data_IF_245314683336
#
_entry.id   IF_245314683336
#
_cell.length_a   1.000
_cell.length_b   1.000
_cell.length_c   1.000
_cell.angle_alpha   90.00
_cell.angle_beta   90.00
_cell.angle_gamma   90.00
#
_symmetry.space_group_name_H-M   'P 1'
#
loop_
_entity.id
_entity.type
_entity.pdbx_description
1 polymer ?
#
# COMPACT_ATOMS: atom_id res chain seq x y z
N UNK A 1 32.54 -48.18 20.98
CA UNK A 1 31.02 -48.28 20.48
C UNK A 1 30.47 -47.21 20.26
N UNK A 2 29.44 -46.67 19.50
CA UNK A 2 28.38 -45.62 19.33
C UNK A 2 28.34 -44.57 20.43
N UNK A 3 27.48 -43.59 19.85
CA UNK A 3 27.70 -42.93 18.83
C UNK A 3 27.05 -40.73 19.01
N UNK A 4 27.83 -40.17 18.26
CA UNK A 4 27.68 -38.37 17.97
C UNK A 4 25.94 -38.53 17.89
N UNK A 5 25.14 -37.45 18.78
CA UNK A 5 24.13 -36.99 18.49
C UNK A 5 24.16 -35.50 17.44
N UNK A 6 23.44 -35.91 16.85
CA UNK A 6 23.44 -34.93 15.54
C UNK A 6 22.04 -34.35 15.38
N UNK A 7 21.66 -32.67 15.80
CA UNK A 7 20.50 -32.08 15.68
C UNK A 7 19.91 -32.86 14.35
N UNK A 8 18.19 -32.34 14.52
CA UNK A 8 17.33 -32.74 13.83
C UNK A 8 16.87 -31.64 13.30
N UNK A 9 17.23 -31.30 11.82
CA UNK A 9 16.25 -30.09 11.33
C UNK A 9 14.79 -30.39 10.69
N UNK A 10 14.08 -29.89 11.16
CA UNK A 10 12.70 -29.88 10.68
C UNK A 10 12.52 -29.04 9.47
N UNK A 11 12.39 -29.43 8.03
CA UNK A 11 12.28 -29.15 6.92
C UNK A 11 11.10 -28.97 6.73
N UNK A 12 10.22 -27.86 7.00
CA UNK A 12 8.80 -27.98 6.51
C UNK A 12 8.83 -27.71 4.88
N UNK A 13 7.79 -28.49 4.12
CA UNK A 13 7.68 -27.82 2.53
C UNK A 13 6.68 -26.81 2.27
N UNK A 14 6.93 -25.77 1.81
CA UNK A 14 6.52 -24.67 1.43
C UNK A 14 4.86 -25.40 0.30
N UNK A 15 3.87 -25.27 0.96
CA UNK A 15 2.84 -25.87 -0.07
C UNK A 15 2.51 -24.38 -1.43
N UNK A 16 2.74 -24.54 -2.31
CA UNK A 16 2.06 -22.92 -3.19
C UNK A 16 0.67 -23.70 -3.62
N UNK A 17 -0.02 -22.63 -3.00
CA UNK A 17 -1.41 -22.62 -3.29
C UNK A 17 -1.64 -21.80 -4.50
N UNK A 18 -2.04 -21.61 -5.73
CA UNK A 18 -2.52 -21.50 -6.64
C UNK A 18 -3.70 -20.44 -6.54
N UNK A 19 -3.60 -19.23 -6.53
CA UNK A 19 -4.81 -18.64 -6.37
C UNK A 19 -5.44 -18.13 -8.04
N UNK A 20 -5.84 -18.67 -8.20
CA UNK A 20 -7.02 -18.71 -9.43
C UNK A 20 -7.68 -17.32 -9.55
N UNK A 21 -6.60 -16.09 -10.05
CA UNK A 21 -7.72 -15.13 -10.05
C UNK A 21 -8.87 -14.72 -11.86
N UNK A 22 -10.00 -14.80 -10.90
CA UNK A 22 -11.03 -14.61 -11.26
C UNK A 22 -11.38 -12.86 -12.08
N UNK A 23 -10.61 -12.50 -13.23
CA UNK A 23 -11.13 -11.45 -13.59
C UNK A 23 -12.46 -11.00 -14.54
N UNK A 24 -13.54 -10.56 -13.73
CA UNK A 24 -14.37 -9.90 -14.30
C UNK A 24 -14.28 -8.03 -13.54
N UNK A 25 -13.69 -7.77 -15.29
CA UNK A 25 -13.87 -6.24 -15.00
C UNK A 25 -15.05 -5.99 -15.69
N UNK A 26 -15.90 -5.06 -15.01
CA UNK A 26 -16.84 -4.28 -15.10
C UNK A 26 -16.83 -2.68 -15.50
N UNK A 27 -16.76 -2.68 -16.49
CA UNK A 27 -16.66 -1.03 -16.84
C UNK A 27 -18.14 -0.38 -16.42
N UNK A 28 -18.47 0.57 -15.40
CA UNK A 28 -19.20 0.83 -14.99
C UNK A 28 -19.05 2.41 -15.66
N UNK A 29 -19.77 2.70 -16.82
CA UNK A 29 -20.16 4.20 -17.65
C UNK A 29 -21.47 4.88 -16.89
N UNK A 30 -21.49 5.85 -16.45
CA UNK A 30 -22.58 6.25 -15.97
C UNK A 30 -22.66 8.14 -15.88
N UNK A 31 -22.52 8.60 -16.95
CA UNK A 31 -23.10 9.85 -16.87
C UNK A 31 -24.70 9.68 -17.04
N UNK A 32 -25.34 10.56 -15.71
CA UNK A 32 -26.45 11.01 -15.93
C UNK A 32 -26.72 11.68 -14.47
N UNK A 33 -27.16 12.83 -14.34
CA UNK A 33 -27.51 13.55 -13.28
C UNK A 33 -28.74 13.33 -12.93
N UNK A 34 -29.30 13.38 -11.56
CA UNK A 34 -30.50 13.51 -10.65
C UNK A 34 -30.30 13.73 -9.23
N UNK A 35 -30.88 14.95 -8.72
CA UNK A 35 -30.59 15.37 -7.47
C UNK A 35 -31.03 14.28 -6.26
N UNK A 36 -30.43 14.27 -5.11
CA UNK A 36 -31.17 13.68 -4.16
C UNK A 36 -30.15 14.04 -2.84
N UNK A 37 -30.69 15.21 -2.06
CA UNK A 37 -30.08 15.47 -0.80
C UNK A 37 -30.71 14.39 0.17
N UNK A 38 -30.18 13.74 1.20
CA UNK A 38 -29.84 14.05 2.58
C UNK A 38 -28.68 13.94 3.75
N UNK A 39 -28.58 15.16 3.92
CA UNK A 39 -27.76 15.11 5.34
C UNK A 39 -26.16 14.56 5.40
N UNK A 40 -25.72 15.45 5.44
CA UNK A 40 -24.28 15.41 6.00
C UNK A 40 -24.26 14.85 7.53
N UNK A 41 -23.67 13.79 7.71
CA UNK A 41 -23.28 13.09 9.01
C UNK A 41 -21.63 12.90 8.41
N UNK A 42 -21.22 13.97 8.67
CA UNK A 42 -19.49 14.38 9.01
C UNK A 42 -19.21 13.10 10.08
N UNK A 43 -19.25 11.82 10.27
CA UNK A 43 -18.06 11.22 10.98
C UNK A 43 -16.22 11.93 11.32
N UNK A 44 -16.04 13.07 11.65
CA UNK A 44 -14.81 13.23 12.22
C UNK A 44 -13.84 12.08 12.45
N UNK A 45 -13.24 11.21 11.81
CA UNK A 45 -11.99 10.64 12.64
C UNK A 45 -11.01 11.15 12.80
N UNK A 46 -11.40 12.01 14.56
CA UNK A 46 -10.59 12.63 15.39
C UNK A 46 -10.20 11.15 16.08
N UNK A 47 -8.59 10.63 16.14
CA UNK A 47 -7.77 10.50 16.93
C UNK A 47 -7.54 11.07 18.07
N UNK A 48 -8.80 10.87 18.61
CA UNK A 48 -8.71 12.40 20.34
C UNK A 48 -6.87 11.60 20.77
N UNK A 49 -6.46 12.33 21.39
CA UNK A 49 -5.72 12.25 22.79
C UNK A 49 -6.63 11.56 23.72
N UNK A 50 -7.22 10.57 23.99
CA UNK A 50 -7.55 10.22 24.71
C UNK A 50 -6.90 9.47 25.49
N UNK A 51 -6.74 9.65 26.96
CA UNK A 51 -5.82 8.97 27.68
C UNK A 51 -6.39 8.00 28.42
N UNK A 52 -5.91 6.79 28.36
CA UNK A 52 -6.71 5.48 28.47
C UNK A 52 -7.26 5.84 30.21
N UNK A 53 -8.73 5.56 30.29
CA UNK A 53 -9.42 5.67 31.38
C UNK A 53 -9.02 4.36 32.08
N UNK A 54 -8.37 4.27 33.47
CA UNK A 54 -8.13 3.16 34.10
C UNK A 54 -7.00 2.77 35.11
N UNK A 55 -6.21 3.76 35.33
CA UNK A 55 -5.12 3.93 36.34
C UNK A 55 -5.04 4.85 36.71
N UNK A 56 -5.69 5.77 37.27
CA UNK A 56 -6.11 6.52 38.30
C UNK A 56 -6.15 6.22 39.89
N UNK A 57 -6.17 5.06 40.18
CA UNK A 57 -6.33 4.38 41.29
C UNK A 57 -5.33 4.60 42.13
N UNK A 58 -4.18 4.93 42.12
CA UNK A 58 -3.09 4.72 42.82
C UNK A 58 -2.48 6.46 43.10
N UNK A 59 -2.72 7.71 42.69
CA UNK A 59 -2.61 8.82 42.12
C UNK A 59 -2.97 9.78 43.55
N UNK A 60 -3.53 9.08 44.29
CA UNK A 60 -5.12 9.88 45.65
C UNK A 60 -4.82 9.26 47.01
N UNK A 61 -3.90 9.02 47.32
CA UNK A 61 -3.99 9.00 48.76
C UNK A 61 -2.29 9.48 49.42
N UNK A 62 -2.72 10.77 50.69
CA UNK A 62 -1.34 11.36 51.47
C UNK A 62 -0.44 12.49 50.94
N UNK A 63 -0.59 13.77 51.18
CA UNK A 63 0.13 14.56 50.99
C UNK A 63 1.77 14.29 51.00
N UNK A 64 2.79 15.39 50.71
CA UNK A 64 4.48 14.74 50.56
C UNK A 64 5.02 14.25 51.47
N UNK A 65 5.62 13.60 51.75
CA UNK A 65 6.96 13.81 53.15
C UNK A 65 8.02 14.81 52.02
N UNK A 66 8.46 16.02 52.80
CA UNK A 66 9.76 16.77 52.61
C UNK A 66 10.90 15.74 51.35
N UNK A 67 11.30 16.26 50.46
CA UNK A 67 12.63 16.08 50.16
C UNK A 67 14.03 16.20 51.04
N UNK A 68 13.85 14.76 51.94
CA UNK A 68 15.00 14.24 53.18
C UNK A 68 15.74 13.33 52.03
N UNK A 69 16.79 13.38 51.78
CA UNK A 69 17.86 13.06 51.73
C UNK A 69 18.40 11.12 51.70
N UNK A 70 19.07 10.90 50.93
CA UNK A 70 19.29 9.40 50.79
C UNK A 70 19.55 8.68 52.08
N UNK A 71 19.37 7.55 51.93
CA UNK A 71 19.50 6.37 53.15
C UNK A 71 19.33 6.38 54.37
N UNK A 72 18.60 5.14 54.97
CA UNK A 72 18.07 5.52 56.66
C UNK A 72 16.66 5.94 56.67
N UNK A 73 16.05 5.00 57.59
CA UNK A 73 14.52 5.51 58.07
C UNK A 73 15.20 6.32 58.80
N UNK A 74 14.46 7.93 58.98
CA UNK A 74 14.87 8.61 60.36
C UNK A 74 14.18 7.77 61.53
N UNK A 75 15.64 8.32 62.24
CA UNK A 75 15.48 7.93 63.87
C UNK A 75 14.36 8.62 64.31
N UNK A 76 13.25 7.98 64.88
CA UNK A 76 11.82 8.38 65.61
C UNK A 76 12.90 7.68 66.93
N UNK A 77 13.37 9.30 67.81
CA UNK A 77 13.52 8.97 68.85
C UNK A 77 13.56 7.41 70.11
N UNK A 78 14.95 7.01 69.75
CA UNK A 78 15.48 6.33 71.55
C UNK A 78 14.72 6.52 72.33
N UNK A 79 13.13 5.71 72.58
CA UNK A 79 13.14 5.72 73.89
C UNK A 79 13.97 4.26 74.85
N UNK A 80 15.12 5.05 74.88
CA UNK A 80 15.71 4.59 75.81
C UNK A 80 14.96 4.04 76.97
N UNK A 81 14.96 3.02 77.61
CA UNK A 81 14.47 1.89 78.55
C UNK A 81 15.18 2.65 79.68
N UNK A 82 14.61 3.61 79.70
CA UNK A 82 14.69 4.04 81.74
C UNK A 82 14.73 2.98 82.50
N UNK A 83 16.07 1.93 82.78
CA UNK A 83 16.46 1.01 83.69
C UNK A 83 15.10 1.21 85.35
N UNK A 84 14.30 0.74 84.92
CA UNK A 84 13.57 1.12 86.04
C UNK A 84 13.85 0.00 87.35
N UNK A 85 14.79 0.11 88.21
CA UNK A 85 15.46 -0.23 89.38
C UNK A 85 14.08 -0.30 89.81
N UNK A 86 12.86 -1.23 89.84
CA UNK A 86 11.80 -1.83 90.72
C UNK A 86 12.47 -1.78 91.78
N UNK A 87 13.01 -1.28 93.02
CA UNK A 87 12.95 -1.92 94.01
C UNK A 87 11.61 -2.21 94.70
N UNK A 88 11.23 -3.06 94.54
CA UNK A 88 9.68 -3.70 94.50
C UNK A 88 8.82 -4.29 96.02
N UNK A 89 10.00 -4.32 96.97
CA UNK A 89 10.12 -4.87 98.48
C UNK A 89 10.96 -4.60 99.58
N UNK A 90 10.57 -3.63 100.32
CA UNK A 90 11.15 -2.97 101.29
C UNK A 90 11.31 -4.01 102.36
N UNK A 91 12.52 -4.03 102.93
CA UNK A 91 12.53 -5.79 103.58
C UNK A 91 12.79 -4.67 104.98
N UNK A 92 12.71 -3.64 104.93
CA UNK A 92 13.00 -2.99 106.63
C UNK A 92 11.81 -2.50 107.28
N UNK A 93 10.80 -1.77 106.52
CA UNK A 93 9.26 -1.98 106.91
C UNK A 93 8.50 -3.01 106.65
N UNK A 94 8.72 -4.02 106.34
CA UNK A 94 8.05 -5.06 106.36
C UNK A 94 8.55 -6.22 107.72
N UNK A 95 9.96 -5.61 107.96
CA UNK A 95 10.27 -6.63 109.33
C UNK A 95 9.89 -5.72 110.13
N UNK A 96 9.75 -4.65 110.72
CA UNK A 96 9.27 -3.15 111.52
C UNK A 96 7.70 -3.81 111.46
N UNK A 97 7.34 -3.99 110.57
CA UNK A 97 5.32 -3.93 110.49
C UNK A 97 5.32 -5.69 111.19
N UNK A 98 6.16 -6.55 111.23
CA UNK A 98 6.24 -8.02 111.79
C UNK A 98 6.44 -8.17 113.02
N UNK A 99 7.41 -7.22 113.26
CA UNK A 99 7.99 -7.39 114.93
C UNK A 99 7.29 -6.85 115.84
N UNK A 100 6.09 -6.48 115.52
CA UNK A 100 4.63 -5.67 116.14
C UNK A 100 3.66 -7.36 116.62
N UNK A 101 3.92 -7.94 116.10
CA UNK A 101 3.01 -9.20 116.22
C UNK A 101 3.87 -10.75 116.26
N UNK A 102 5.06 -10.65 115.97
CA UNK A 102 5.74 -11.61 115.79
C UNK A 102 7.55 -11.72 116.60
N UNK A 103 7.84 -12.28 117.33
CA UNK A 103 9.44 -12.31 117.49
C UNK A 103 10.41 -12.15 116.46
N UNK A 104 11.38 -11.22 116.90
CA UNK A 104 12.42 -10.65 115.67
C UNK A 104 12.87 -12.06 114.48
N UNK A 105 13.56 -13.10 115.09
CA UNK A 105 13.82 -14.30 114.87
C UNK A 105 12.79 -14.93 113.65
N UNK A 106 11.54 -14.71 114.00
CA UNK A 106 10.56 -15.70 112.79
C UNK A 106 9.79 -14.43 112.07
N UNK A 107 10.43 -13.29 112.84
CA UNK A 107 10.04 -11.85 111.54
C UNK A 107 10.75 -11.89 110.96
N UNK A 108 12.44 -12.45 110.68
CA UNK A 108 13.22 -12.14 109.64
C UNK A 108 13.42 -13.14 108.68
N UNK A 109 12.48 -14.34 109.15
CA UNK A 109 12.57 -15.69 108.87
C UNK A 109 11.35 -15.54 107.53
N UNK A 110 10.55 -15.14 107.78
CA UNK A 110 9.19 -14.79 106.86
C UNK A 110 9.69 -13.93 106.24
N UNK A 111 10.03 -12.77 106.23
CA UNK A 111 10.98 -11.69 105.14
C UNK A 111 11.73 -12.11 104.52
N UNK A 112 13.06 -13.32 104.71
CA UNK A 112 13.73 -14.10 103.40
C UNK A 112 12.86 -14.89 103.05
N UNK A 113 11.40 -15.59 103.34
CA UNK A 113 10.81 -16.87 102.88
C UNK A 113 10.11 -15.65 101.53
N UNK A 114 9.01 -14.47 101.89
CA UNK A 114 8.27 -13.51 101.27
C UNK A 114 9.51 -13.21 99.84
N UNK A 115 10.69 -12.27 100.33
CA UNK A 115 11.64 -12.04 99.34
C UNK A 115 12.15 -13.38 98.31
N UNK A 116 12.20 -14.68 98.72
CA UNK A 116 12.49 -15.32 97.91
C UNK A 116 11.21 -15.50 96.65
N UNK A 117 10.26 -16.08 97.24
CA UNK A 117 8.84 -16.07 96.38
C UNK A 117 8.93 -15.07 95.83
N UNK A 118 9.04 -13.48 96.14
CA UNK A 118 9.19 -12.21 95.32
C UNK A 118 9.95 -12.86 93.99
N UNK A 119 11.15 -12.84 94.33
CA UNK A 119 12.41 -12.77 93.50
C UNK A 119 12.13 -13.92 92.06
N UNK A 120 11.64 -15.33 92.43
CA UNK A 120 11.17 -16.40 91.52
C UNK A 120 9.89 -15.66 90.62
N UNK A 121 9.08 -15.08 91.36
CA UNK A 121 7.96 -14.47 90.36
C UNK A 121 8.39 -12.88 89.05
N UNK A 122 9.07 -12.60 89.95
CA UNK A 122 9.68 -11.46 89.26
C UNK A 122 10.49 -11.54 88.07
N UNK A 123 11.70 -12.73 88.21
CA UNK A 123 12.14 -13.66 87.06
C UNK A 123 10.85 -14.02 86.60
N UNK A 124 10.05 -14.90 86.05
CA UNK A 124 9.16 -15.32 85.48
C UNK A 124 8.47 -14.08 84.78
N UNK A 125 7.91 -13.19 85.49
CA UNK A 125 7.37 -12.12 84.62
C UNK A 125 8.21 -10.96 83.63
N UNK A 126 9.76 -10.77 84.51
CA UNK A 126 10.60 -10.14 83.69
C UNK A 126 10.87 -11.09 82.58
N UNK A 127 10.81 -12.52 82.15
CA UNK A 127 11.31 -13.02 80.70
C UNK A 127 10.03 -12.99 80.09
N UNK A 128 8.48 -13.10 80.12
CA UNK A 128 7.23 -12.56 79.38
C UNK A 128 7.71 -11.13 79.20
N UNK A 129 7.98 -10.07 79.96
CA UNK A 129 8.45 -8.63 79.04
C UNK A 129 9.75 -8.67 78.53
N UNK A 130 10.23 -9.29 78.79
CA UNK A 130 11.27 -9.61 77.26
C UNK A 130 10.79 -10.23 76.39
N UNK A 131 10.28 -11.07 76.09
CA UNK A 131 9.23 -11.32 74.92
C UNK A 131 8.37 -10.42 74.31
N UNK A 132 8.10 -9.39 75.08
CA UNK A 132 6.75 -8.08 74.86
C UNK A 132 8.07 -7.31 73.86
N UNK A 133 9.15 -7.02 74.55
CA UNK A 133 10.62 -6.35 73.81
C UNK A 133 10.67 -6.90 72.67
N UNK A 134 11.10 -8.34 72.51
CA UNK A 134 11.65 -8.97 71.37
C UNK A 134 10.49 -8.70 70.00
N UNK A 135 8.86 -8.62 70.54
CA UNK A 135 8.11 -8.59 69.52
C UNK A 135 8.01 -7.19 68.89
N UNK A 136 8.19 -6.21 70.00
CA UNK A 136 8.38 -4.65 69.47
C UNK A 136 9.83 -4.78 68.75
N UNK A 137 10.44 -5.24 68.80
CA UNK A 137 11.76 -5.03 67.85
C UNK A 137 11.49 -5.91 66.66
N UNK A 138 10.73 -6.90 67.02
CA UNK A 138 10.47 -7.43 65.60
C UNK A 138 9.51 -7.09 64.45
N UNK A 139 8.26 -6.33 65.39
CA UNK A 139 7.57 -5.51 64.19
C UNK A 139 8.55 -4.16 63.89
N UNK A 140 9.41 -3.56 64.90
CA UNK A 140 9.79 -2.66 63.81
C UNK A 140 10.37 -2.77 63.35
N UNK A 141 11.62 -4.05 62.88
CA UNK A 141 12.14 -4.78 61.66
C UNK A 141 11.40 -4.79 60.59
N UNK A 142 10.31 -5.73 60.73
CA UNK A 142 9.21 -5.94 59.63
C UNK A 142 8.78 -4.62 59.20
N UNK A 143 8.30 -3.42 59.77
CA UNK A 143 7.94 -2.18 58.95
C UNK A 143 8.86 -1.17 58.74
N UNK A 144 9.95 -1.72 58.92
CA UNK A 144 10.73 -0.79 58.33
C UNK A 144 11.40 -2.21 56.68
N UNK A 145 11.27 -3.11 56.78
CA UNK A 145 11.53 -3.69 55.61
C UNK A 145 10.05 -3.79 54.67
N UNK A 146 9.12 -3.23 54.71
CA UNK A 146 7.45 -3.21 54.60
C UNK A 146 7.71 -1.94 53.77
N UNK A 147 8.05 -0.74 54.17
CA UNK A 147 8.56 0.73 54.37
C UNK A 147 9.80 0.63 52.86
N UNK A 148 10.64 -0.04 52.72
CA UNK A 148 11.58 -0.56 51.87
C UNK A 148 10.91 -1.12 50.60
N UNK A 149 10.18 -1.64 50.95
CA UNK A 149 9.34 -3.16 49.90
C UNK A 149 8.35 -1.96 49.01
N UNK A 150 7.58 -1.15 50.12
CA UNK A 150 6.86 -0.11 49.23
C UNK A 150 7.22 0.96 48.34
N UNK A 151 8.87 1.46 48.67
CA UNK A 151 9.56 1.85 48.06
C UNK A 151 10.10 1.62 47.23
N UNK A 152 10.49 0.45 47.06
CA UNK A 152 11.43 -0.22 45.72
C UNK A 152 10.04 -0.35 44.72
N UNK A 153 8.56 -0.97 45.11
CA UNK A 153 7.92 -1.40 44.41
C UNK A 153 7.16 -0.38 43.50
N UNK A 154 7.22 0.94 44.63
CA UNK A 154 7.03 2.32 43.92
C UNK A 154 7.80 3.03 42.55
N UNK A 155 8.70 2.53 42.77
CA UNK A 155 9.78 3.11 42.17
C UNK A 155 10.01 2.04 41.18
N UNK A 156 10.28 0.86 41.33
CA UNK A 156 10.32 -0.28 40.18
C UNK A 156 9.00 -0.32 39.23
N UNK A 157 7.71 0.18 39.82
CA UNK A 157 6.38 0.29 38.48
C UNK A 157 6.58 1.85 38.21
N UNK A 158 7.02 2.69 38.77
CA UNK A 158 7.63 4.45 38.29
C UNK A 158 8.38 3.67 36.78
N UNK A 159 9.33 3.23 37.05
CA UNK A 159 10.26 2.95 36.16
C UNK A 159 9.74 2.08 35.31
N UNK A 160 9.27 1.39 35.36
CA UNK A 160 8.26 0.32 34.43
C UNK A 160 7.44 1.24 33.21
N UNK A 161 6.67 1.58 33.91
CA UNK A 161 5.76 2.31 32.95
C UNK A 161 6.78 3.79 32.61
N UNK A 162 7.62 4.38 32.87
CA UNK A 162 8.16 4.95 32.08
C UNK A 162 9.10 4.31 30.77
N UNK A 163 9.43 3.59 31.02
CA UNK A 163 9.87 2.42 29.63
C UNK A 163 8.92 2.66 28.78
N UNK A 164 7.84 1.55 29.58
CA UNK A 164 6.32 1.16 28.32
C UNK A 164 5.96 2.29 27.57
N UNK A 165 5.83 3.77 28.57
CA UNK A 165 5.46 5.07 27.88
C UNK A 165 6.72 5.41 26.57
N UNK A 166 7.99 4.93 26.36
CA UNK A 166 9.09 5.39 25.79
C UNK A 166 8.81 4.11 24.53
N UNK A 167 8.99 3.12 25.15
CA UNK A 167 8.77 1.89 24.07
C UNK A 167 6.75 1.88 23.09
N UNK A 168 6.40 2.85 23.71
CA UNK A 168 5.09 2.91 23.27
C UNK A 168 5.59 4.06 21.91
N UNK A 169 6.26 5.34 21.96
CA UNK A 169 6.00 6.52 21.92
C UNK A 169 6.97 5.81 20.47
N UNK A 170 8.36 5.37 21.24
CA UNK A 170 9.00 4.80 20.09
C UNK A 170 8.13 3.90 18.79
N UNK A 171 6.77 3.10 18.83
CA UNK A 171 6.24 1.99 17.93
C UNK A 171 5.11 3.11 17.17
N UNK A 172 4.93 4.22 18.14
CA UNK A 172 3.87 4.87 17.40
C UNK A 172 4.76 5.89 16.38
N UNK A 173 6.12 6.49 16.52
CA UNK A 173 6.95 7.31 15.48
C UNK A 173 7.34 5.86 14.30
N UNK A 174 7.52 4.04 14.62
CA UNK A 174 7.75 3.35 13.46
C UNK A 174 6.63 3.22 13.10
N UNK A 175 5.31 3.21 13.05
CA UNK A 175 3.89 3.13 12.18
C UNK A 175 4.16 4.69 11.43
N UNK A 176 4.29 5.48 12.16
CA UNK A 176 3.81 7.03 11.62
C UNK A 176 5.02 6.44 10.38
N UNK A 177 6.36 6.63 10.51
CA UNK A 177 7.08 6.28 9.65
C UNK A 177 6.95 5.31 8.15
N UNK A 178 6.19 4.62 9.04
CA UNK A 178 5.94 3.14 7.75
C UNK A 178 4.92 3.40 7.04
N UNK A 179 3.98 4.31 7.58
CA UNK A 179 2.70 4.63 7.11
C UNK A 179 2.85 5.75 5.78
N UNK A 180 4.08 6.59 6.28
CA UNK A 180 4.71 7.58 5.22
C UNK A 180 5.16 6.95 3.93
N UNK A 181 5.88 6.17 4.56
CA UNK A 181 6.58 5.14 3.37
C UNK A 181 5.70 4.41 2.44
N UNK A 182 4.50 3.76 3.12
CA UNK A 182 3.65 3.41 2.06
C UNK A 182 3.04 4.44 1.56
N UNK A 183 2.44 5.48 1.60
CA UNK A 183 1.79 6.22 0.55
C UNK A 183 3.45 7.00 -0.18
N UNK A 184 4.07 7.25 -0.11
CA UNK A 184 5.47 7.25 -1.04
C UNK A 184 5.39 6.18 -1.85
N UNK A 185 5.48 4.90 -1.41
CA UNK A 185 5.47 4.12 -2.26
C UNK A 185 4.34 4.16 -3.40
N UNK A 186 2.99 3.98 -2.86
CA UNK A 186 1.76 4.22 -3.42
C UNK A 186 1.86 5.10 -4.69
N UNK A 187 2.53 6.65 -4.33
CA UNK A 187 2.35 7.32 -4.86
C UNK A 187 3.35 7.41 -5.76
N UNK A 188 4.38 6.84 -6.12
CA UNK A 188 5.50 6.42 -7.09
C UNK A 188 5.16 5.03 -7.65
N UNK A 189 4.15 3.99 -7.55
CA UNK A 189 3.55 2.95 -8.21
C UNK A 189 3.00 4.01 -9.11
N UNK A 190 2.06 4.63 -9.11
CA UNK A 190 1.25 5.11 -9.12
C UNK A 190 1.51 6.11 -10.23
N UNK A 191 2.53 6.50 -10.07
CA UNK A 191 3.20 7.72 -11.03
C UNK A 191 3.79 6.53 -12.13
N UNK A 192 4.30 5.68 -11.68
CA UNK A 192 4.93 4.75 -12.49
C UNK A 192 3.96 4.10 -13.50
N UNK A 193 3.24 3.69 -13.13
CA UNK A 193 2.18 3.19 -13.81
C UNK A 193 1.47 4.32 -14.82
N UNK A 194 0.99 5.12 -14.07
CA UNK A 194 0.87 6.37 -15.36
C UNK A 194 1.58 6.29 -16.61
N UNK A 195 3.07 6.97 -16.14
CA UNK A 195 4.13 7.26 -16.81
C UNK A 195 4.04 5.61 -18.31
N UNK A 196 3.80 4.69 -17.68
CA UNK A 196 3.68 3.25 -18.64
C UNK A 196 2.24 3.44 -19.39
N UNK A 197 1.56 3.71 -18.94
CA UNK A 197 -0.10 3.35 -19.59
C UNK A 197 0.50 4.72 -20.68
N UNK A 198 0.77 5.93 -20.35
CA UNK A 198 0.79 6.78 -21.17
C UNK A 198 2.27 6.95 -22.35
N UNK A 199 3.04 5.75 -22.05
CA UNK A 199 3.69 5.09 -23.04
C UNK A 199 3.59 4.59 -24.17
N UNK A 200 2.87 3.32 -23.58
CA UNK A 200 1.64 2.21 -24.14
C UNK A 200 0.81 2.95 -24.97
N UNK A 201 0.63 3.91 -24.95
CA UNK A 201 -0.31 4.38 -25.66
C UNK A 201 0.28 5.49 -26.65
N UNK A 202 1.35 5.91 -26.51
CA UNK A 202 1.89 6.82 -27.63
C UNK A 202 2.45 5.72 -28.15
N UNK A 203 3.21 5.07 -27.76
CA UNK A 203 3.74 3.40 -29.07
C UNK A 203 2.51 2.98 -29.70
N UNK A 204 1.01 2.26 -28.93
CA UNK A 204 0.32 2.62 -29.42
C UNK A 204 -0.30 3.10 -30.84
N UNK A 205 -0.26 4.17 -30.66
CA UNK A 205 -0.30 5.68 -31.57
C UNK A 205 0.52 5.71 -32.59
N UNK A 206 1.71 5.35 -32.32
CA UNK A 206 2.85 5.53 -32.88
C UNK A 206 2.86 4.60 -34.47
N UNK A 207 2.65 3.11 -33.84
CA UNK A 207 2.76 2.32 -34.25
C UNK A 207 0.82 2.32 -35.42
N UNK A 208 -0.04 2.76 -34.82
CA UNK A 208 -1.36 3.05 -35.83
C UNK A 208 -0.88 4.32 -36.97
N UNK A 209 0.03 5.17 -36.59
CA UNK A 209 0.46 6.37 -37.73
C UNK A 209 1.25 5.66 -38.57
N UNK A 210 2.24 4.40 -38.16
CA UNK A 210 3.18 3.78 -38.91
C UNK A 210 2.45 2.79 -40.14
N UNK A 211 1.12 2.40 -39.29
CA UNK A 211 0.18 1.12 -40.51
C UNK A 211 -0.53 2.56 -41.33
N UNK A 212 -0.66 3.43 -41.15
CA UNK A 212 -1.70 4.69 -41.63
C UNK A 212 -0.72 4.49 -42.77
N UNK A 213 0.51 5.17 -42.96
CA UNK A 213 1.57 5.87 -43.50
C UNK A 213 1.60 4.20 -44.75
N UNK A 214 1.77 3.01 -43.97
CA UNK A 214 2.37 2.06 -44.90
C UNK A 214 0.64 2.05 -45.79
N UNK A 215 -0.40 2.00 -45.57
CA UNK A 215 -1.54 1.68 -46.18
C UNK A 215 -2.18 2.82 -47.19
N UNK A 216 -1.08 4.30 -46.81
CA UNK A 216 -0.94 5.45 -47.80
C UNK A 216 -0.11 4.96 -48.92
N UNK A 217 0.80 4.76 -48.85
CA UNK A 217 2.05 4.47 -49.49
C UNK A 217 1.80 3.13 -50.12
N UNK A 218 1.10 2.08 -49.81
CA UNK A 218 0.48 1.13 -50.61
C UNK A 218 -0.54 1.37 -51.14
N UNK A 219 -1.76 2.26 -51.55
CA UNK A 219 -2.82 2.93 -51.95
C UNK A 219 -1.98 3.75 -53.07
N UNK A 220 -0.83 4.54 -52.77
CA UNK A 220 -0.41 5.35 -54.07
C UNK A 220 0.47 4.30 -54.76
N UNK A 221 1.57 3.11 -54.11
CA UNK A 221 1.86 2.43 -55.62
C UNK A 221 0.70 1.89 -56.34
N UNK A 222 0.02 1.21 -55.61
CA UNK A 222 -1.06 0.64 -56.32
C UNK A 222 -2.06 1.76 -57.08
N UNK A 223 -1.86 2.53 -57.15
CA UNK A 223 -2.79 3.87 -58.07
C UNK A 223 -1.36 4.24 -59.49
N UNK A 224 -0.17 4.28 -58.99
CA UNK A 224 0.73 4.18 -59.93
C UNK A 224 0.56 2.93 -61.08
N UNK A 225 1.35 1.47 -60.25
CA UNK A 225 0.64 0.55 -61.02
C UNK A 225 -0.26 0.37 -61.89
N UNK A 226 -1.58 0.84 -61.40
CA UNK A 226 -2.79 1.16 -62.30
C UNK A 226 -2.81 1.44 -63.84
N UNK A 227 -2.29 3.02 -63.24
CA UNK A 227 -1.67 3.90 -64.41
C UNK A 227 -0.81 3.21 -65.43
N UNK A 228 0.41 2.77 -64.87
CA UNK A 228 1.31 1.43 -65.88
C UNK A 228 0.61 0.88 -66.49
N UNK A 229 0.01 -0.12 -66.43
CA UNK A 229 -0.64 -1.06 -66.88
C UNK A 229 -1.88 -0.58 -67.93
N UNK A 230 -2.46 0.69 -67.35
CA UNK A 230 -3.63 1.66 -68.16
C UNK A 230 -2.52 2.08 -69.70
N UNK A 231 -1.27 2.15 -69.35
CA UNK A 231 -0.49 2.51 -70.40
C UNK A 231 -0.22 1.55 -71.07
N UNK A 232 0.43 0.36 -70.81
CA UNK A 232 0.98 -0.91 -71.20
C UNK A 232 -0.73 -1.14 -72.15
N UNK A 233 -1.46 -0.96 -71.26
CA UNK A 233 -2.76 -1.85 -72.47
C UNK A 233 -2.89 -0.87 -73.65
N UNK A 234 -2.79 0.23 -73.47
CA UNK A 234 -3.27 1.60 -74.81
C UNK A 234 -1.69 1.14 -76.19
N UNK A 235 -0.52 1.13 -75.06
CA UNK A 235 0.62 0.66 -76.01
C UNK A 235 0.34 -0.68 -76.78
N UNK A 236 -0.52 -1.63 -75.90
CA UNK A 236 -0.81 -2.61 -76.37
C UNK A 236 -1.52 -2.74 -77.88
N UNK A 237 -2.38 -1.95 -77.90
CA UNK A 237 -3.40 -1.46 -78.65
C UNK A 237 -3.15 -0.66 -79.87
N UNK A 238 -2.48 0.30 -79.77
CA UNK A 238 -1.38 0.77 -81.06
C UNK A 238 -0.37 0.10 -81.68
N UNK A 239 -0.14 -1.11 -80.69
CA UNK A 239 1.04 -2.21 -81.57
C UNK A 239 0.11 -3.53 -82.31
N UNK A 240 -1.00 -3.61 -81.85
CA UNK A 240 -2.17 -4.58 -82.80
C UNK A 240 -2.57 -4.25 -83.90
N UNK A 241 -2.92 -2.41 -83.92
CA UNK A 241 -3.56 -1.92 -84.26
C UNK A 241 -2.55 -1.27 -85.44
N UNK A 242 -1.16 -1.12 -85.56
CA UNK A 242 -0.36 -0.97 -86.01
C UNK A 242 0.58 -2.36 -87.00
N UNK A 243 0.44 -3.25 -86.14
CA UNK A 243 0.51 -4.81 -87.05
C UNK A 243 -0.94 -4.97 -88.22
N UNK A 244 -1.95 -4.70 -87.21
CA UNK A 244 -2.96 -5.09 -88.45
C UNK A 244 -3.25 -4.34 -89.68
N UNK A 245 -3.19 -3.46 -89.07
CA UNK A 245 -2.73 -2.01 -90.55
C UNK A 245 -1.68 -2.78 -91.47
N UNK A 246 -0.45 -2.46 -91.17
CA UNK A 246 0.68 -3.27 -91.86
C UNK A 246 -0.01 -4.77 -92.85
N UNK A 247 -1.11 -6.00 -91.88
CA UNK A 247 -0.95 -7.05 -92.71
C UNK A 247 -1.97 -6.68 -93.88
N UNK A 248 -3.02 -5.64 -93.57
CA UNK A 248 -3.95 -5.47 -94.50
C UNK A 248 -3.57 -4.86 -95.70
N UNK A 249 -2.25 -3.47 -95.59
CA UNK A 249 -1.53 -2.88 -96.58
C UNK A 249 -0.63 -4.29 -97.45
N UNK A 250 -0.21 -5.02 -96.73
CA UNK A 250 0.51 -6.09 -97.12
C UNK A 250 0.09 -6.52 -98.20
N UNK A 251 -1.56 -7.07 -97.59
CA UNK A 251 -2.27 -8.01 -98.39
C UNK A 251 -2.58 -7.21 -99.51
N UNK A 252 -2.89 -6.08 -99.76
CA UNK A 252 -3.30 -5.05 -100.66
C UNK A 252 -2.58 -4.63 -101.95
N UNK A 253 -1.22 -5.08 -101.37
CA UNK A 253 0.21 -4.60 -101.92
C UNK A 253 0.54 -6.24 -103.16
N UNK A 254 0.25 -7.29 -102.37
CA UNK A 254 -0.11 -8.44 -102.84
C UNK A 254 -0.89 -8.60 -103.81
N UNK A 255 -2.07 -8.43 -103.86
CA UNK A 255 -3.48 -8.47 -104.29
C UNK A 255 -3.44 -7.12 -106.09
N UNK A 256 -2.61 -6.08 -105.90
CA UNK A 256 -2.49 -5.28 -107.33
C UNK A 256 -1.21 -5.78 -107.54
N UNK A 257 -0.18 -6.61 -106.80
CA UNK A 257 1.17 -7.19 -107.94
C UNK A 257 0.95 -8.58 -108.83
N UNK A 258 -0.13 -9.42 -108.25
CA UNK A 258 -0.98 -10.26 -108.45
C UNK A 258 -2.02 -10.20 -109.97
N UNK A 259 -2.44 -9.01 -109.80
CA UNK A 259 -3.52 -8.18 -111.13
C UNK A 259 -2.32 -7.56 -112.12
N UNK A 260 -1.07 -6.98 -111.96
CA UNK A 260 0.13 -6.33 -112.47
C UNK A 260 0.71 -7.86 -113.27
N UNK A 261 0.64 -9.06 -112.67
CA UNK A 261 1.49 -10.14 -113.56
C UNK A 261 0.01 -10.56 -114.63
N UNK A 262 -1.06 -10.60 -114.94
CA UNK A 262 -1.97 -10.90 -115.44
C UNK A 262 -1.39 -10.56 -116.83
N UNK A 263 -1.72 -11.44 -117.83
CA UNK A 263 -1.59 -10.83 -119.15
C UNK A 263 -2.46 -10.26 -119.61
N UNK A 264 -2.14 -9.14 -120.02
CA UNK A 264 -2.98 -8.01 -120.81
C UNK A 264 -3.78 -8.53 -121.81
N UNK A 265 -4.90 -8.82 -122.30
CA UNK A 265 -5.75 -9.03 -123.77
C UNK A 265 -5.65 -8.14 -124.59
N UNK A 266 -5.00 -8.52 -125.64
CA UNK A 266 -5.45 -7.31 -126.77
C UNK A 266 -6.63 -6.82 -127.52
N UNK A 267 -6.43 -5.61 -127.81
CA UNK A 267 -7.34 -4.75 -128.80
C UNK A 267 -7.95 -5.57 -130.23
N UNK A 268 -9.10 -5.27 -130.57
CA UNK A 268 -9.39 -5.34 -131.84
C UNK A 268 -10.28 -3.77 -132.18
N UNK A 269 -9.67 -2.93 -133.20
CA UNK A 269 -10.42 -2.20 -133.79
C UNK A 269 -11.15 -2.29 -135.73
N UNK A 270 -11.63 -1.97 -136.51
CA UNK A 270 -12.69 -0.69 -136.21
C UNK A 270 -13.82 -0.90 -137.40
N UNK A 271 -14.99 0.13 -137.77
CA UNK A 271 -15.32 0.40 -139.26
C UNK A 271 -16.66 0.03 -139.09
N UNK A 272 -17.76 0.40 -139.78
CA UNK A 272 -18.44 1.88 -140.14
C UNK A 272 -19.48 2.09 -139.44
N UNK A 273 -19.39 3.76 -139.67
CA UNK A 273 -21.13 4.26 -139.51
C UNK A 273 -21.67 4.69 -140.89
N UNK A 274 -23.20 4.70 -141.09
CA UNK A 274 -22.91 6.76 -141.33
C UNK A 274 -24.69 7.02 -141.27
N UNK A 275 -24.54 8.92 -140.11
CA UNK A 275 -25.64 9.31 -140.46
C UNK A 275 -26.62 10.01 -139.49
N UNK A 276 -27.26 10.70 -139.09
CA UNK A 276 -27.67 11.88 -139.12
C UNK A 276 -27.78 13.40 -138.14
N UNK A 277 -26.81 13.90 -137.94
CA UNK A 277 -27.14 15.45 -137.95
C UNK A 277 -28.19 16.52 -136.71
N UNK A 278 -27.66 17.66 -136.32
CA UNK A 278 -28.25 18.61 -135.84
C UNK A 278 -28.50 18.92 -134.49
N UNK A 279 -28.57 19.69 -133.64
CA UNK A 279 -28.46 21.30 -133.75
C UNK A 279 -27.47 21.94 -132.46
N UNK A 280 -26.49 22.71 -132.59
CA UNK A 280 -26.37 23.45 -131.13
C UNK A 280 -27.47 24.73 -131.10
N UNK A 281 -27.33 24.74 -129.66
CA UNK A 281 -27.67 26.49 -129.28
C UNK A 281 -27.47 26.30 -127.93
N UNK A 282 -27.26 27.86 -127.29
CA UNK A 282 -26.39 28.74 -126.61
C UNK A 282 -27.02 29.30 -125.84
N UNK A 283 -26.99 29.80 -124.84
CA UNK A 283 -27.41 31.21 -123.67
C UNK A 283 -28.91 30.57 -123.12
N UNK A 284 -29.29 31.51 -121.86
CA UNK A 284 -28.21 32.15 -121.08
C UNK A 284 -28.34 32.32 -119.74
N UNK A 285 -28.72 33.79 -118.86
CA UNK A 285 -27.89 33.79 -117.45
C UNK A 285 -29.31 33.92 -116.29
N UNK A 286 -29.74 33.98 -115.43
CA UNK A 286 -30.78 34.82 -114.76
C UNK A 286 -32.21 34.61 -114.18
N UNK A 287 -33.05 34.55 -113.73
CA UNK A 287 -32.63 35.00 -111.47
C UNK A 287 -33.87 35.21 -111.15
N UNK A 288 -34.21 35.06 -110.46
CA UNK A 288 -35.26 35.46 -109.33
C UNK A 288 -35.34 33.91 -108.53
N UNK A 289 -35.51 33.72 -107.36
CA UNK A 289 -36.46 34.09 -105.91
C UNK A 289 -37.63 33.79 -106.02
N UNK A 290 -38.53 32.84 -104.99
CA UNK A 290 -38.25 33.14 -103.47
C UNK A 290 -39.13 32.39 -103.50
N UNK A 291 -39.22 31.74 -101.85
CA UNK A 291 -40.31 31.53 -100.98
C UNK A 291 -40.70 29.85 -101.15
N UNK A 292 -40.87 29.40 -100.51
CA UNK A 292 -41.73 29.19 -99.12
C UNK A 292 -42.20 27.93 -98.25
N UNK A 293 -41.22 27.95 -97.60
CA UNK A 293 -42.34 27.25 -95.96
C UNK A 293 -43.21 26.09 -96.60
N UNK A 294 -43.03 24.82 -96.23
CA UNK A 294 -44.05 24.16 -94.75
C UNK A 294 -43.88 23.33 -94.53
N UNK A 295 -43.71 23.15 -93.15
CA UNK A 295 -44.30 21.73 -92.72
C UNK A 295 -43.55 20.24 -92.27
#
# INVERSE_FOLDING_TARGET
MLHRARPIALRQPFHSSTIKFNSQFRIIDDTANHSQEPASETHPSGIQNEPLPGLELISQTSAPPTPGTSGLPQVVAEHEPKDMRINAFDTHRFVVALERTFPTPVARTLMRATRALLVVRFGRVKQEIFGVRDLDNQAYLFRAALSELRTELTMRTRSEFAALRTASNALRREVDALNGKMKEDIGTLKHEIDMEINNRKNETRADAKVNELAIEELNHRATIKISDLRTEIEQAKWVNVSRGVLGVLGLVSLVIMTMELAPKPPKPAPVPTPTVVVEREKLDLREFEDSESTS
#
